data_IF_515093095866
#
_entry.id   IF_515093095866
#
_cell.length_a   1.000
_cell.length_b   1.000
_cell.length_c   1.000
_cell.angle_alpha   90.00
_cell.angle_beta   90.00
_cell.angle_gamma   90.00
#
_symmetry.space_group_name_H-M   'P 1'
#
loop_
_entity.id
_entity.type
_entity.pdbx_description
1 polymer ?
#
# COMPACT_ATOMS: atom_id res chain seq x y z
N UNK A 1 -19.28 0.98 -13.38
CA UNK A 1 -20.44 1.97 -13.28
C UNK A 1 -21.02 1.18 -11.78
N UNK A 2 -21.72 2.24 -11.00
CA UNK A 2 -22.16 1.51 -9.54
C UNK A 2 -21.48 2.31 -8.21
N UNK A 3 -20.31 2.51 -8.56
CA UNK A 3 -19.27 3.09 -7.25
C UNK A 3 -19.86 4.21 -6.49
N UNK A 4 -20.93 5.08 -6.51
CA UNK A 4 -21.42 6.12 -5.80
C UNK A 4 -22.25 5.33 -5.21
N UNK A 5 -23.13 4.62 -5.74
CA UNK A 5 -24.58 3.56 -4.70
C UNK A 5 -23.57 2.81 -4.06
N UNK A 6 -22.55 2.03 -4.41
CA UNK A 6 -21.81 1.11 -3.61
C UNK A 6 -21.36 1.94 -2.11
N UNK A 7 -20.55 3.04 -2.29
CA UNK A 7 -19.76 3.74 -1.60
C UNK A 7 -20.76 4.32 -0.26
N UNK A 8 -22.03 4.09 -0.77
CA UNK A 8 -22.99 4.60 0.32
C UNK A 8 -23.39 3.35 1.50
N UNK A 9 -22.96 2.25 0.59
CA UNK A 9 -22.94 0.96 1.99
C UNK A 9 -21.79 0.06 2.20
N UNK A 10 -20.31 0.56 1.82
CA UNK A 10 -19.12 0.24 2.54
C UNK A 10 -18.13 0.86 1.56
N UNK A 11 -16.93 1.70 2.06
CA UNK A 11 -15.89 2.50 1.25
C UNK A 11 -15.19 1.09 1.17
N UNK A 12 -14.76 0.18 1.58
CA UNK A 12 -13.80 -0.92 1.43
C UNK A 12 -12.82 -0.75 2.84
N UNK A 13 -13.46 0.04 4.10
CA UNK A 13 -12.40 0.22 5.13
C UNK A 13 -12.06 -1.14 5.75
N UNK A 14 -11.29 -1.16 6.06
CA UNK A 14 -10.87 -2.43 7.31
C UNK A 14 -10.29 -3.54 6.23
N UNK A 15 -10.41 -3.29 4.88
CA UNK A 15 -9.81 -4.60 4.00
C UNK A 15 -8.50 -4.03 3.32
N UNK A 16 -7.69 -5.01 3.58
CA UNK A 16 -6.02 -4.96 3.09
C UNK A 16 -6.80 -5.62 1.45
N UNK A 17 -6.15 -4.93 0.62
CA UNK A 17 -5.47 -5.59 -1.09
C UNK A 17 -3.98 -5.50 -0.96
N UNK A 18 -3.75 -7.05 -1.33
CA UNK A 18 -2.13 -6.84 -1.68
C UNK A 18 -2.40 -6.09 -3.24
N UNK A 19 -1.23 -5.88 -3.71
CA UNK A 19 -0.98 -5.26 -5.00
C UNK A 19 0.47 -5.73 -5.74
N UNK A 20 0.20 -6.79 -6.37
CA UNK A 20 1.61 -7.45 -6.75
C UNK A 20 1.89 -6.84 -8.23
N UNK A 21 2.75 -5.68 -8.00
CA UNK A 21 3.30 -4.88 -9.34
C UNK A 21 4.39 -4.40 -9.30
N UNK A 22 4.66 -2.86 -9.52
CA UNK A 22 6.40 -2.28 -9.63
C UNK A 22 6.95 -1.76 -8.47
N UNK A 23 5.68 -1.76 -7.41
CA UNK A 23 5.24 -1.25 -5.84
C UNK A 23 4.08 -0.34 -5.42
N UNK A 24 4.57 0.78 -5.07
CA UNK A 24 3.51 2.04 -4.82
C UNK A 24 4.59 3.06 -4.36
N UNK A 25 4.14 4.34 -4.95
CA UNK A 25 4.57 5.79 -4.24
C UNK A 25 4.77 5.31 -2.68
N UNK A 26 5.34 5.76 -1.63
CA UNK A 26 4.79 5.53 -0.16
C UNK A 26 4.67 6.63 0.24
N UNK A 27 5.06 7.90 -0.41
CA UNK A 27 4.69 9.25 -0.18
C UNK A 27 3.39 10.02 -0.55
N UNK A 28 2.76 9.11 -1.66
CA UNK A 28 1.82 10.04 -2.40
C UNK A 28 0.74 10.54 -1.64
N UNK A 29 0.39 11.44 -1.77
CA UNK A 29 -0.23 12.19 -0.87
C UNK A 29 -1.81 11.79 -0.90
N UNK A 30 -2.44 11.32 -2.38
CA UNK A 30 -3.54 10.71 -2.03
C UNK A 30 -3.35 9.20 -2.03
N UNK A 31 -2.32 8.18 -1.55
CA UNK A 31 -2.31 6.91 -0.86
C UNK A 31 -1.90 6.60 0.44
N UNK A 32 -0.86 7.89 0.80
CA UNK A 32 -0.30 7.64 2.39
C UNK A 32 -1.03 6.99 3.11
N UNK A 33 -2.16 7.92 3.81
CA UNK A 33 -3.33 7.16 4.26
C UNK A 33 -4.04 5.99 4.58
N UNK A 34 -3.99 5.01 3.06
CA UNK A 34 -4.57 3.99 2.96
C UNK A 34 -3.28 3.25 2.57
N UNK A 35 -2.09 3.04 3.19
CA UNK A 35 -1.09 2.35 2.75
C UNK A 35 -1.25 1.06 4.20
N UNK A 36 -1.13 0.08 3.73
CA UNK A 36 -1.20 -0.79 4.90
C UNK A 36 0.00 -1.08 5.84
N UNK A 37 -0.03 -1.07 6.62
CA UNK A 37 1.37 -0.88 8.02
C UNK A 37 1.37 -2.74 8.62
N UNK A 38 2.75 -3.35 8.14
CA UNK A 38 2.76 -4.46 8.82
C UNK A 38 2.69 -4.33 10.49
N UNK A 39 1.63 -5.02 11.09
CA UNK A 39 1.50 -5.08 12.42
C UNK A 39 3.34 -6.12 13.23
N UNK A 40 3.34 -7.14 12.85
CA UNK A 40 4.57 -7.56 12.59
C UNK A 40 5.41 -6.87 12.70
N UNK A 41 5.96 -5.74 12.14
CA UNK A 41 6.97 -5.27 12.10
C UNK A 41 7.34 -3.91 12.65
N UNK A 42 8.62 -3.61 13.57
CA UNK A 42 9.18 -2.44 14.07
C UNK A 42 10.13 -1.58 13.16
N UNK A 43 9.46 -0.36 12.51
CA UNK A 43 9.94 0.02 12.18
C UNK A 43 11.63 0.55 11.88
N UNK A 44 12.38 -0.02 11.25
CA UNK A 44 14.15 0.62 10.64
C UNK A 44 14.64 0.25 12.34
N UNK A 45 14.22 -0.94 12.41
CA UNK A 45 15.15 -1.86 13.82
C UNK A 45 16.19 -2.66 12.50
N UNK A 46 16.21 -2.88 11.59
CA UNK A 46 16.73 -4.01 10.78
C UNK A 46 16.79 -5.36 11.38
N UNK A 47 15.45 -5.86 11.66
CA UNK A 47 15.40 -6.89 12.06
C UNK A 47 14.02 -7.24 11.46
N UNK A 48 13.72 -8.51 10.66
CA UNK A 48 12.76 -9.34 10.64
C UNK A 48 12.02 -9.76 11.43
N UNK A 49 10.84 -8.91 11.94
CA UNK A 49 10.57 -8.96 13.54
C UNK A 49 9.26 -10.37 13.44
N UNK A 50 8.93 -10.39 12.25
CA UNK A 50 7.34 -11.26 11.93
C UNK A 50 7.72 -12.66 11.34
N UNK A 51 9.16 -13.05 10.83
CA UNK A 51 9.70 -13.93 10.53
C UNK A 51 9.23 -14.34 9.01
N UNK A 52 8.59 -13.55 8.61
CA UNK A 52 8.19 -13.91 7.35
C UNK A 52 9.56 -13.92 5.56
N UNK A 53 10.52 -13.71 6.37
CA UNK A 53 11.82 -13.71 5.54
C UNK A 53 12.02 -12.26 5.01
N UNK A 54 11.25 -11.20 4.94
CA UNK A 54 11.88 -9.73 4.66
C UNK A 54 11.89 -8.81 5.64
N UNK A 55 12.84 -8.39 5.74
CA UNK A 55 13.79 -7.00 6.98
C UNK A 55 13.05 -6.41 6.44
N UNK A 56 12.05 -5.30 7.90
CA UNK A 56 11.44 -4.19 8.08
C UNK A 56 10.56 -4.13 6.84
N UNK A 57 9.47 -4.99 6.56
CA UNK A 57 8.72 -4.66 5.49
C UNK A 57 7.36 -4.26 5.29
N UNK A 58 7.71 -3.16 6.07
CA UNK A 58 6.71 -2.10 6.81
C UNK A 58 5.47 -1.90 6.13
N UNK A 59 5.31 -1.37 4.97
CA UNK A 59 4.62 -1.21 3.85
C UNK A 59 4.31 -2.00 2.86
N UNK A 60 5.03 -3.17 2.91
CA UNK A 60 5.01 -4.50 1.95
C UNK A 60 6.71 -4.71 1.46
N UNK A 61 6.70 -5.51 0.88
CA UNK A 61 7.92 -5.90 0.04
C UNK A 61 8.30 -5.80 -1.35
N UNK A 62 9.68 -5.48 -1.41
CA UNK A 62 10.06 -5.97 -3.01
C UNK A 62 10.91 -6.92 -3.30
N UNK A 63 10.05 -7.83 -3.87
CA UNK A 63 10.50 -9.09 -4.47
C UNK A 63 11.85 -9.15 -5.41
N UNK A 64 11.82 -8.44 -6.08
CA UNK A 64 12.98 -8.31 -7.22
C UNK A 64 14.28 -7.73 -6.61
N UNK A 65 14.42 -6.59 -5.62
CA UNK A 65 15.98 -6.40 -5.10
C UNK A 65 15.20 -7.50 -3.32
N UNK A 66 14.40 -8.16 -2.83
CA UNK A 66 14.37 -8.63 -1.97
C UNK A 66 14.60 -8.19 -0.42
N UNK A 67 14.33 -7.03 -0.44
CA UNK A 67 13.78 -6.06 0.78
C UNK A 67 12.94 -5.70 1.17
N UNK A 68 12.60 -4.81 2.12
CA UNK A 68 11.24 -4.81 2.75
C UNK A 68 10.60 -2.84 2.15
N UNK A 69 11.44 -2.13 0.98
CA UNK A 69 11.11 -1.00 0.06
C UNK A 69 10.41 -1.36 -1.13
N UNK A 70 9.16 -1.47 -1.07
CA UNK A 70 8.42 -1.64 -2.23
C UNK A 70 7.95 -0.45 -2.59
N UNK A 71 9.22 0.70 -3.00
CA UNK A 71 8.56 1.91 -3.51
C UNK A 71 8.77 1.88 -4.55
N UNK A 72 7.84 2.53 -5.50
CA UNK A 72 6.93 2.16 -7.17
C UNK A 72 8.58 3.26 -7.75
N UNK A 73 9.26 2.56 -8.88
CA UNK A 73 10.38 3.20 -9.70
C UNK A 73 9.80 3.09 -10.86
N UNK A 74 8.47 2.62 -11.70
CA UNK A 74 7.82 2.66 -12.73
C UNK A 74 6.55 3.65 -12.81
N UNK A 75 5.99 3.47 -11.95
CA UNK A 75 4.55 4.40 -11.57
C UNK A 75 3.31 3.50 -12.22
N UNK A 76 3.37 2.37 -12.75
CA UNK A 76 2.05 1.46 -12.61
C UNK A 76 1.99 1.00 -11.84
N UNK A 77 2.53 0.51 -10.80
CA UNK A 77 1.81 0.09 -9.64
C UNK A 77 1.25 1.25 -8.60
N UNK A 78 2.04 2.10 -8.65
CA UNK A 78 1.06 3.10 -8.04
C UNK A 78 -0.20 3.65 -8.62
N UNK A 79 -0.42 4.02 -9.93
CA UNK A 79 -1.85 4.18 -10.97
C UNK A 79 -2.35 2.60 -10.45
N UNK A 80 -2.18 2.10 -10.01
CA UNK A 80 -3.20 0.59 -9.94
C UNK A 80 -3.39 0.35 -8.55
N UNK A 81 -2.33 1.06 -7.27
CA UNK A 81 -2.97 1.71 -6.09
C UNK A 81 -4.17 2.45 -6.26
N UNK A 82 -3.91 3.35 -6.85
CA UNK A 82 -5.14 4.54 -7.45
C UNK A 82 -6.15 4.31 -7.49
N UNK A 83 -6.43 2.84 -7.80
CA UNK A 83 -7.47 2.66 -8.78
C UNK A 83 -8.40 1.99 -7.50
N UNK A 84 -7.36 1.62 -6.82
CA UNK A 84 -8.16 0.61 -5.48
C UNK A 84 -8.09 1.34 -4.24
N UNK A 85 -7.80 2.11 -4.05
CA UNK A 85 -7.25 2.84 -2.95
C UNK A 85 -6.88 4.18 -2.35
N UNK A 86 -7.61 5.11 -3.89
CA UNK A 86 -7.23 6.03 -3.30
C UNK A 86 -8.08 7.16 -2.45
N UNK A 87 -7.15 7.99 -1.69
CA UNK A 87 -8.21 8.74 -0.84
C UNK A 87 -9.61 9.35 -1.17
N UNK A 88 -10.38 9.11 -0.82
CA UNK A 88 -11.67 9.79 -1.45
C UNK A 88 -11.97 11.18 -0.52
N UNK A 89 -12.64 11.68 -1.14
CA UNK A 89 -13.34 13.34 -0.58
C UNK A 89 -11.91 14.14 -0.17
N UNK A 90 -10.59 14.51 -0.71
CA UNK A 90 -9.44 14.74 -0.16
C UNK A 90 -9.18 16.44 -1.24
N UNK A 91 -10.00 16.00 -2.36
CA UNK A 91 -10.15 16.90 -3.27
C UNK A 91 -8.64 16.83 -4.45
N UNK A 92 -7.83 15.55 -3.83
CA UNK A 92 -6.49 15.48 -4.95
C UNK A 92 -7.07 13.93 -5.84
N UNK A 93 -6.04 14.38 -6.88
CA UNK A 93 -6.28 12.82 -7.58
C UNK A 93 -6.62 13.29 -8.87
#
# INVERSE_FOLDING_TARGET
MGARTAWRQSSGAGVVVAVVDSGVDLDHPDLVANLWTNPGEVPGNGVDDDRDGVVDDVHGADLVDGDGDPRDRNGHGTHVAGIVAARGGNGIG
#
